data_IF_285397393495
#
_entry.id   IF_285397393495
#
_cell.length_a   1.000
_cell.length_b   1.000
_cell.length_c   1.000
_cell.angle_alpha   90.00
_cell.angle_beta   90.00
_cell.angle_gamma   90.00
#
_symmetry.space_group_name_H-M   'P 1'
#
loop_
_entity.id
_entity.type
_entity.pdbx_description
1 polymer ?
#
# COMPACT_ATOMS: atom_id res chain seq x y z
N UNK A 1 6.32 -16.50 8.89
CA UNK A 1 7.63 -16.05 9.18
C UNK A 1 7.40 -16.03 10.87
N UNK A 2 8.33 -15.78 11.34
CA UNK A 2 8.92 -14.96 12.44
C UNK A 2 8.78 -13.54 12.58
N UNK A 3 8.70 -12.81 13.69
CA UNK A 3 8.87 -11.51 13.71
C UNK A 3 10.62 -10.78 13.17
N UNK A 4 11.84 -11.58 13.76
CA UNK A 4 12.85 -11.76 13.44
C UNK A 4 12.98 -11.48 11.93
N UNK A 5 12.15 -12.75 10.87
CA UNK A 5 12.26 -12.67 9.45
C UNK A 5 11.85 -11.63 9.30
N UNK A 6 10.37 -11.11 9.35
CA UNK A 6 9.79 -9.82 9.12
C UNK A 6 10.62 -8.43 9.12
N UNK A 7 11.11 -8.57 9.90
CA UNK A 7 12.26 -7.58 10.58
C UNK A 7 13.79 -7.32 9.27
N UNK A 8 14.14 -8.47 9.16
CA UNK A 8 14.97 -8.92 7.62
C UNK A 8 14.87 -7.93 6.50
N UNK A 9 13.27 -8.37 5.75
CA UNK A 9 12.72 -7.96 4.78
C UNK A 9 11.98 -6.75 4.63
N UNK A 10 11.67 -6.20 6.02
CA UNK A 10 11.34 -5.09 6.22
C UNK A 10 11.51 -3.66 4.83
N UNK A 11 12.33 -3.40 5.33
CA UNK A 11 12.65 -2.69 3.69
C UNK A 11 12.37 -3.27 2.31
N UNK A 12 12.75 -4.21 1.83
CA UNK A 12 11.80 -4.38 0.73
C UNK A 12 10.80 -4.57 0.74
N UNK A 13 10.10 -4.54 1.54
CA UNK A 13 8.33 -4.52 1.19
C UNK A 13 7.92 -2.55 1.57
N UNK A 14 8.60 -2.42 2.38
CA UNK A 14 8.19 -0.74 2.32
C UNK A 14 8.76 -0.29 1.13
N UNK A 15 9.92 -0.71 0.33
CA UNK A 15 10.15 -0.13 -0.86
C UNK A 15 9.46 -0.77 -2.36
N UNK A 16 8.74 -1.76 -1.75
CA UNK A 16 7.40 -1.99 -2.55
C UNK A 16 8.38 -3.48 -3.75
N UNK A 17 9.65 -3.67 -3.09
CA UNK A 17 10.84 -4.78 -4.05
C UNK A 17 10.67 -5.91 -3.18
N UNK A 18 9.66 -6.39 -2.87
CA UNK A 18 9.51 -7.84 -1.85
C UNK A 18 8.88 -8.75 -3.07
N UNK A 19 9.51 -9.74 -2.85
CA UNK A 19 8.98 -11.27 -3.98
C UNK A 19 7.99 -11.70 -3.86
N UNK A 20 6.71 -11.44 -4.25
CA UNK A 20 4.91 -11.67 -4.41
C UNK A 20 4.75 -12.67 -3.54
N UNK A 21 5.66 -14.19 -3.56
CA UNK A 21 5.48 -15.09 -2.86
C UNK A 21 5.38 -14.67 -1.18
N UNK A 22 6.42 -14.16 -1.02
CA UNK A 22 7.13 -13.74 0.65
C UNK A 22 6.13 -12.61 1.05
N UNK A 23 5.30 -11.52 -0.13
CA UNK A 23 4.50 -11.02 0.69
C UNK A 23 3.39 -11.46 1.03
N UNK A 24 2.80 -12.21 0.63
CA UNK A 24 1.41 -13.05 1.40
C UNK A 24 1.87 -13.54 2.88
N UNK A 25 2.94 -13.93 2.90
CA UNK A 25 3.37 -14.20 4.57
C UNK A 25 3.52 -13.10 5.06
N UNK A 26 3.89 -12.31 5.06
CA UNK A 26 4.34 -10.88 5.66
C UNK A 26 3.21 -10.64 5.72
N UNK A 27 2.06 -9.97 4.76
CA UNK A 27 0.25 -9.79 5.26
C UNK A 27 0.08 -10.61 6.21
N UNK A 28 -0.37 -12.33 6.04
CA UNK A 28 -0.40 -12.63 7.06
C UNK A 28 -0.11 -12.53 8.29
N UNK A 29 1.24 -12.26 8.29
CA UNK A 29 1.68 -12.54 10.13
C UNK A 29 1.39 -11.08 10.50
N UNK A 30 1.43 -10.10 9.68
CA UNK A 30 0.88 -8.41 9.93
C UNK A 30 -0.63 -8.63 10.62
N UNK A 31 -1.21 -9.27 9.86
CA UNK A 31 -3.08 -9.76 10.54
C UNK A 31 -3.19 -10.54 11.94
N UNK A 32 -2.10 -11.09 11.98
CA UNK A 32 -1.75 -11.69 13.71
C UNK A 32 -0.86 -11.55 14.72
N UNK A 33 0.17 -10.04 14.41
CA UNK A 33 0.94 -9.08 15.08
C UNK A 33 1.02 -7.89 15.40
N UNK A 34 0.50 -7.68 16.69
CA UNK A 34 0.08 -6.24 16.71
C UNK A 34 2.05 -5.44 17.05
N UNK A 35 2.53 -6.33 17.54
CA UNK A 35 4.23 -5.51 17.59
C UNK A 35 4.90 -5.13 15.63
N UNK A 36 4.22 -6.08 15.11
CA UNK A 36 4.82 -6.15 14.08
C UNK A 36 3.98 -4.88 13.16
N UNK A 37 2.98 -4.81 12.96
CA UNK A 37 2.01 -3.81 12.96
C UNK A 37 2.79 -2.36 13.30
N UNK A 38 3.32 -2.27 14.44
CA UNK A 38 3.83 -1.10 14.90
C UNK A 38 4.76 -0.49 14.62
N UNK A 39 5.40 -1.28 14.55
CA UNK A 39 6.73 -1.60 13.40
C UNK A 39 7.11 -0.40 12.00
N UNK A 40 5.85 -1.69 11.60
CA UNK A 40 5.83 -1.05 9.86
C UNK A 40 4.85 0.60 9.88
N UNK A 41 4.25 0.86 10.59
CA UNK A 41 3.70 2.19 10.79
C UNK A 41 4.36 3.12 11.34
N UNK A 42 5.08 3.06 12.12
CA UNK A 42 6.18 3.18 12.57
C UNK A 42 6.95 3.99 11.79
N UNK A 43 7.67 3.00 10.96
CA UNK A 43 8.46 3.10 9.50
C UNK A 43 8.37 4.09 8.16
N UNK A 44 7.00 3.84 8.29
CA UNK A 44 6.21 4.80 7.04
C UNK A 44 6.04 6.31 7.54
N UNK A 45 5.70 6.27 8.72
CA UNK A 45 5.25 7.92 9.19
C UNK A 45 6.66 8.18 9.37
N UNK A 46 8.07 7.50 9.71
CA UNK A 46 9.35 7.94 9.83
C UNK A 46 9.39 8.06 8.02
N UNK A 47 9.50 7.76 6.76
CA UNK A 47 9.36 8.02 5.95
C UNK A 47 8.99 8.87 5.23
N UNK A 48 7.70 9.19 5.73
CA UNK A 48 6.89 10.45 5.48
C UNK A 48 7.26 11.44 6.13
N UNK A 49 7.66 11.75 6.93
CA UNK A 49 8.27 13.08 7.67
C UNK A 49 9.53 13.26 7.13
N UNK A 50 10.28 12.03 6.88
CA UNK A 50 11.70 12.42 5.86
C UNK A 50 11.37 13.00 4.50
N UNK A 51 10.73 12.94 4.14
CA UNK A 51 9.80 13.40 2.68
C UNK A 51 9.42 14.74 2.99
N UNK A 52 9.21 15.08 4.10
CA UNK A 52 8.83 16.26 4.55
C UNK A 52 7.45 16.32 3.90
N UNK A 53 6.44 15.55 3.80
CA UNK A 53 5.14 15.21 3.36
C UNK A 53 5.34 15.36 1.67
N UNK A 54 6.39 16.20 0.90
CA UNK A 54 6.54 16.83 -0.39
C UNK A 54 5.46 15.53 -1.48
N UNK A 55 5.01 16.07 -1.68
CA UNK A 55 4.23 14.86 -2.92
C UNK A 55 4.79 14.33 -3.97
N UNK A 56 5.04 13.19 -4.19
CA UNK A 56 5.45 12.81 -5.15
C UNK A 56 4.46 12.76 -6.62
N UNK A 57 4.80 13.91 -7.66
CA UNK A 57 4.17 13.90 -8.56
C UNK A 57 3.82 13.02 -9.59
N UNK A 58 2.76 12.18 -9.66
CA UNK A 58 2.17 10.80 -10.18
C UNK A 58 2.58 11.03 -11.31
N UNK A 59 3.12 10.80 -12.45
CA UNK A 59 3.33 10.73 -13.64
C UNK A 59 1.84 10.81 -14.36
N UNK A 60 1.68 11.93 -15.54
CA UNK A 60 0.30 12.24 -15.65
C UNK A 60 -0.56 10.70 -16.32
N UNK A 61 0.27 9.92 -16.90
CA UNK A 61 -0.51 8.60 -17.68
C UNK A 61 -0.68 8.26 -16.20
N UNK A 62 -0.09 7.39 -15.17
CA UNK A 62 -0.39 6.98 -14.09
C UNK A 62 -1.39 7.42 -13.61
N UNK A 63 -1.87 8.26 -13.35
CA UNK A 63 -2.82 9.04 -13.02
C UNK A 63 -4.33 9.04 -13.61
N UNK A 64 -3.86 9.05 -15.15
CA UNK A 64 -5.10 8.61 -15.94
C UNK A 64 -5.44 7.24 -15.68
N UNK A 65 -4.57 6.67 -15.92
CA UNK A 65 -5.09 5.00 -15.89
C UNK A 65 -5.34 4.85 -14.64
N UNK A 66 -5.15 4.95 -13.34
CA UNK A 66 -5.51 4.56 -12.11
C UNK A 66 -6.94 5.17 -11.49
N UNK A 67 -7.43 6.76 -12.37
CA UNK A 67 -8.72 7.07 -12.21
C UNK A 67 -9.70 6.53 -13.33
N UNK A 68 -9.15 5.94 -14.40
CA UNK A 68 -10.05 5.10 -15.01
C UNK A 68 -10.04 3.56 -14.74
N UNK A 69 -9.79 3.16 -14.10
CA UNK A 69 -9.74 1.60 -13.25
C UNK A 69 -10.62 2.30 -11.96
N UNK A 70 -10.36 3.25 -11.45
CA UNK A 70 -11.34 3.37 -10.51
C UNK A 70 -12.93 3.36 -10.66
N UNK A 71 -13.04 4.13 -11.72
CA UNK A 71 -14.24 4.52 -12.40
C UNK A 71 -14.71 3.01 -13.20
N UNK A 72 -14.28 2.67 -13.51
CA UNK A 72 -14.25 1.24 -14.37
C UNK A 72 -15.39 0.46 -12.89
N UNK A 73 -14.06 0.14 -11.82
CA UNK A 73 -14.81 -0.72 -11.08
C UNK A 73 -16.11 -0.09 -9.79
N UNK A 74 -15.72 1.23 -10.14
CA UNK A 74 -16.82 1.85 -9.49
C UNK A 74 -18.56 1.67 -10.27
N UNK A 75 -18.39 1.43 -11.23
CA UNK A 75 -19.65 1.44 -11.73
C UNK A 75 -20.31 0.14 -12.24
N UNK A 76 -19.43 -0.94 -11.56
CA UNK A 76 -19.35 -2.44 -11.83
C UNK A 76 -20.34 -2.55 -10.45
N UNK A 77 -19.61 -2.04 -9.39
CA UNK A 77 -19.96 -1.84 -7.83
C UNK A 77 -21.46 -1.45 -7.49
N UNK A 78 -21.45 0.18 -8.48
CA UNK A 78 -22.86 0.67 -8.37
C UNK A 78 -23.77 1.01 -9.49
N UNK A 79 -24.32 0.51 -10.06
CA UNK A 79 -24.66 -0.22 -11.44
C UNK A 79 -26.14 1.59 -11.72
N UNK A 80 -26.36 1.72 -10.51
CA UNK A 80 -27.31 3.11 -10.47
C UNK A 80 -27.22 4.19 -9.84
N UNK A 81 -26.27 4.55 -9.38
CA UNK A 81 -25.55 5.77 -9.19
C UNK A 81 -24.93 6.55 -10.38
N UNK A 82 -26.25 6.25 -11.58
CA UNK A 82 -26.00 8.03 -12.37
C UNK A 82 -25.51 9.14 -11.70
N UNK A 83 -25.01 10.08 -13.03
CA UNK A 83 -24.60 11.30 -12.59
C UNK A 83 -25.31 12.07 -11.14
N UNK A 84 -25.21 12.30 -10.68
CA UNK A 84 -26.59 13.59 -9.84
C UNK A 84 -25.54 14.70 -10.63
N UNK A 85 -27.18 15.28 -11.51
CA UNK A 85 -26.93 16.50 -12.11
C UNK A 85 -25.96 17.63 -11.25
#
# INVERSE_FOLDING_TARGET
MKCEELLQILNEYVDGTVDPGLCKEFEQHLAGCNPCQVVVDNIRKTITLYKNGEPFELPVEFRQRLHAALRERWKQIHPESGPRA
#
